data_IF_654568532069
#
_entry.id   IF_654568532069
#
_cell.length_a   1.000
_cell.length_b   1.000
_cell.length_c   1.000
_cell.angle_alpha   90.00
_cell.angle_beta   90.00
_cell.angle_gamma   90.00
#
_symmetry.space_group_name_H-M   'P 1'
#
loop_
_entity.id
_entity.type
_entity.pdbx_description
1 polymer ?
#
# COMPACT_ATOMS: atom_id res chain seq x y z
N UNK A 1 -19.81 -24.49 -5.41
CA UNK A 1 -18.35 -24.44 -5.78
C UNK A 1 -18.35 -22.43 -6.07
N UNK A 2 -18.27 -22.05 -4.91
CA UNK A 2 -17.59 -20.52 -4.95
C UNK A 2 -16.43 -20.54 -4.69
N UNK A 3 -16.08 -19.85 -5.49
CA UNK A 3 -14.84 -18.80 -5.64
C UNK A 3 -14.37 -17.89 -4.55
N UNK A 4 -13.65 -18.88 -3.44
CA UNK A 4 -13.54 -17.65 -2.44
C UNK A 4 -12.27 -16.52 -3.22
N UNK A 5 -13.08 -15.24 -3.78
CA UNK A 5 -12.19 -14.21 -4.05
C UNK A 5 -11.69 -13.92 -2.41
N UNK A 6 -10.27 -14.61 -2.10
CA UNK A 6 -9.45 -13.91 -1.26
C UNK A 6 -9.22 -12.34 -1.41
N UNK A 7 -10.44 -11.69 -0.65
CA UNK A 7 -10.47 -10.12 -0.77
C UNK A 7 -9.12 -9.71 -0.46
N UNK A 8 -8.17 -9.23 -1.09
CA UNK A 8 -6.98 -8.66 -1.25
C UNK A 8 -7.04 -7.51 -0.33
N UNK A 9 -6.59 -7.44 0.71
CA UNK A 9 -7.24 -6.19 1.84
C UNK A 9 -5.80 -5.67 1.63
N UNK A 10 -5.26 -4.80 1.33
CA UNK A 10 -4.43 -3.75 0.38
C UNK A 10 -4.88 -2.55 0.88
N UNK A 11 -3.67 -1.44 1.11
CA UNK A 11 -4.08 -0.06 1.59
C UNK A 11 -3.71 0.04 0.07
N UNK A 12 -3.93 1.35 -0.24
CA UNK A 12 -3.78 2.16 -1.38
C UNK A 12 -2.59 3.16 -1.80
N UNK A 13 -2.20 3.70 -0.98
CA UNK A 13 -1.15 5.05 -0.37
C UNK A 13 -0.18 4.07 0.67
N UNK A 14 0.96 4.58 0.81
CA UNK A 14 2.32 4.17 1.94
C UNK A 14 2.16 5.20 2.86
N UNK A 15 1.19 6.25 2.77
CA UNK A 15 0.93 7.16 4.02
C UNK A 15 -0.80 6.47 5.01
N UNK A 16 -1.04 5.27 4.17
CA UNK A 16 -1.75 5.04 4.93
C UNK A 16 -1.93 4.53 6.50
N UNK A 17 -0.39 3.19 6.96
CA UNK A 17 -0.09 3.50 8.05
C UNK A 17 0.41 5.19 8.94
N UNK A 18 0.57 5.23 8.44
CA UNK A 18 1.14 6.71 8.99
C UNK A 18 -0.25 8.28 9.35
N UNK A 19 -1.33 7.71 8.54
CA UNK A 19 -2.56 8.63 8.60
C UNK A 19 -3.53 7.86 9.43
N UNK A 20 -3.57 6.44 9.29
CA UNK A 20 -4.60 5.73 10.76
C UNK A 20 -3.78 6.12 11.91
N UNK A 21 -2.35 5.80 12.33
CA UNK A 21 -1.67 6.59 13.35
C UNK A 21 -2.06 7.55 13.98
N UNK A 22 -2.03 8.27 12.82
CA UNK A 22 -2.15 10.02 13.36
C UNK A 22 -4.05 10.21 13.75
N UNK A 23 -5.11 9.05 13.50
CA UNK A 23 -6.24 9.17 14.29
C UNK A 23 -7.27 9.42 12.78
N UNK A 24 -6.99 9.33 11.68
CA UNK A 24 -7.51 9.10 10.62
C UNK A 24 -8.46 8.52 10.14
N UNK A 25 -9.07 7.29 10.63
CA UNK A 25 -9.84 6.67 10.56
C UNK A 25 -10.85 6.68 11.09
N UNK A 26 -11.40 7.10 12.47
CA UNK A 26 -12.53 7.72 12.82
C UNK A 26 -12.74 9.12 12.17
N UNK A 27 -11.51 9.98 12.10
CA UNK A 27 -12.09 11.20 11.20
C UNK A 27 -12.21 11.67 9.69
N UNK A 28 -11.49 10.54 9.17
CA UNK A 28 -11.55 10.80 7.88
C UNK A 28 -11.89 9.41 7.32
N UNK A 29 -13.59 8.62 8.23
CA UNK A 29 -13.37 7.65 7.67
C UNK A 29 -13.67 7.17 6.33
N UNK A 30 -14.61 8.16 5.70
CA UNK A 30 -14.95 7.47 3.84
C UNK A 30 -14.07 7.18 3.32
N UNK A 31 -12.56 8.41 3.58
CA UNK A 31 -11.22 8.12 2.56
C UNK A 31 -10.50 7.08 3.47
N UNK A 32 -10.63 6.82 4.36
CA UNK A 32 -9.33 5.45 4.89
C UNK A 32 -10.24 4.42 4.83
N UNK A 33 -12.00 4.04 4.91
CA UNK A 33 -12.01 3.17 4.07
C UNK A 33 -12.19 2.83 2.49
N UNK A 34 -12.07 3.48 1.91
CA UNK A 34 -11.36 2.89 0.44
C UNK A 34 -10.05 3.06 0.07
N UNK A 35 -9.36 3.63 0.77
CA UNK A 35 -7.83 3.65 0.00
C UNK A 35 -6.98 2.77 1.65
N UNK A 36 -7.15 2.85 2.95
CA UNK A 36 -6.16 2.61 4.06
C UNK A 36 -7.45 1.62 4.52
N UNK A 37 -8.03 0.63 3.80
CA UNK A 37 -8.76 -0.69 4.67
C UNK A 37 -8.01 -1.15 5.71
N UNK A 38 -6.47 -1.55 4.91
CA UNK A 38 -5.76 -2.49 6.26
C UNK A 38 -5.47 -1.41 6.98
N UNK A 39 -4.83 -0.43 7.28
CA UNK A 39 -4.35 0.06 7.87
C UNK A 39 -5.85 0.60 9.50
N UNK A 40 -6.65 0.58 8.66
CA UNK A 40 -7.91 0.89 9.73
C UNK A 40 -8.50 -0.56 10.24
N UNK A 41 -7.77 -1.38 9.72
CA UNK A 41 -8.80 -3.02 9.70
C UNK A 41 -10.34 -2.95 9.95
N UNK A 42 -10.37 -2.49 8.54
CA UNK A 42 -11.72 -2.41 7.33
C UNK A 42 -11.88 -3.74 6.56
N UNK A 43 -10.61 -4.61 6.78
CA UNK A 43 -10.11 -5.81 6.34
C UNK A 43 -9.36 -6.42 6.77
N UNK A 44 -8.97 -8.35 7.12
CA UNK A 44 -8.14 -8.49 7.01
C UNK A 44 -7.68 -9.23 5.97
N UNK A 45 -6.09 -9.16 6.08
CA UNK A 45 -5.25 -10.06 4.84
C UNK A 45 -4.85 -11.70 5.40
N UNK A 46 -4.55 -12.07 5.11
CA UNK A 46 -4.18 -13.65 5.21
C UNK A 46 -2.93 -13.68 5.52
N UNK A 47 -2.25 -12.61 4.83
CA UNK A 47 -0.74 -12.00 4.92
C UNK A 47 -0.54 -11.27 6.42
N UNK A 48 -0.26 -11.81 7.20
CA UNK A 48 0.02 -11.17 8.54
C UNK A 48 1.38 -10.49 8.35
N UNK A 49 1.85 -10.40 7.29
CA UNK A 49 3.84 -9.34 7.33
C UNK A 49 2.90 -8.12 6.80
N UNK A 50 2.91 -7.12 7.96
CA UNK A 50 2.62 -5.66 7.94
C UNK A 50 4.32 -5.16 7.88
N UNK A 51 5.42 -5.74 8.28
CA UNK A 51 7.05 -4.77 8.32
C UNK A 51 8.15 -5.86 7.68
N UNK A 52 8.74 -5.40 7.16
CA UNK A 52 10.06 -5.50 6.03
C UNK A 52 9.68 -5.44 5.26
N UNK A 53 10.49 -5.56 3.62
CA UNK A 53 10.53 -5.07 2.09
C UNK A 53 10.17 -6.75 1.30
N UNK A 54 8.46 -6.24 1.26
CA UNK A 54 8.52 -7.83 0.56
C UNK A 54 6.97 -6.96 -0.95
N UNK A 55 6.64 -8.06 -1.14
CA UNK A 55 5.62 -7.76 -2.67
C UNK A 55 4.36 -8.36 -1.95
N UNK A 56 3.36 -7.33 -1.75
CA UNK A 56 2.13 -7.55 -1.06
C UNK A 56 1.57 -8.08 -2.25
N UNK A 57 1.41 -7.77 -3.30
CA UNK A 57 0.33 -8.19 -4.60
C UNK A 57 1.40 -9.07 -5.43
N UNK A 58 0.57 -10.24 -6.00
CA UNK A 58 1.15 -11.16 -6.64
C UNK A 58 1.20 -11.00 -8.37
N UNK A 59 1.33 -9.84 -8.52
CA UNK A 59 1.35 -9.39 -10.26
C UNK A 59 2.71 -8.24 -9.91
N UNK A 60 3.15 -7.54 -8.87
CA UNK A 60 4.48 -6.87 -8.85
C UNK A 60 5.81 -6.78 -9.52
N UNK A 61 5.84 -8.22 -9.70
CA UNK A 61 7.21 -8.31 -10.85
C UNK A 61 6.56 -8.25 -12.34
N UNK A 62 5.60 -8.42 -12.74
CA UNK A 62 4.69 -7.96 -13.86
C UNK A 62 4.39 -6.80 -14.03
N UNK A 63 4.09 -5.94 -12.91
CA UNK A 63 4.00 -4.17 -12.85
C UNK A 63 5.31 -3.74 -12.97
N UNK A 64 6.05 -4.31 -12.07
CA UNK A 64 7.74 -3.66 -12.52
C UNK A 64 7.90 -3.86 -13.81
N UNK A 65 7.56 -4.74 -14.84
CA UNK A 65 8.64 -4.84 -15.96
C UNK A 65 8.01 -3.95 -16.89
N UNK A 66 6.34 -3.64 -16.55
CA UNK A 66 5.37 -2.59 -17.44
C UNK A 66 5.95 -1.23 -17.11
N UNK A 67 6.78 -0.78 -15.76
CA UNK A 67 7.09 0.36 -15.18
C UNK A 67 6.36 1.17 -14.50
N UNK A 68 5.28 0.35 -14.04
CA UNK A 68 4.23 0.50 -12.96
C UNK A 68 5.18 1.50 -12.00
N UNK A 69 5.81 1.19 -10.82
CA UNK A 69 6.52 1.97 -10.14
C UNK A 69 7.31 3.25 -10.49
N UNK A 70 7.35 3.99 -11.44
CA UNK A 70 7.06 4.98 -11.85
C UNK A 70 5.71 5.75 -12.28
N UNK A 71 4.63 5.04 -13.06
CA UNK A 71 3.46 5.53 -13.44
C UNK A 71 2.55 5.12 -12.42
N UNK A 72 2.45 4.24 -11.48
CA UNK A 72 1.89 3.92 -10.41
C UNK A 72 2.46 4.03 -8.88
N UNK A 73 3.16 5.05 -8.91
CA UNK A 73 4.01 5.09 -7.82
C UNK A 73 3.48 4.91 -6.21
N UNK A 74 2.95 5.47 -6.17
CA UNK A 74 1.93 5.30 -4.88
C UNK A 74 1.12 3.97 -4.44
N UNK A 75 0.46 3.47 -5.62
CA UNK A 75 0.17 2.04 -4.90
C UNK A 75 1.10 0.99 -5.06
N UNK A 76 2.16 1.26 -5.98
CA UNK A 76 3.42 0.56 -5.59
C UNK A 76 4.39 0.55 -4.55
N UNK A 77 4.67 1.83 -4.43
CA UNK A 77 5.27 2.00 -3.00
C UNK A 77 4.45 1.41 -1.65
N UNK A 78 3.13 0.88 -1.89
CA UNK A 78 2.49 0.52 -0.55
C UNK A 78 2.76 -1.10 -0.57
N UNK A 79 2.58 -1.51 -2.02
CA UNK A 79 2.21 -2.88 -2.58
C UNK A 79 3.66 -3.64 -3.18
N UNK A 80 4.75 -3.12 -3.63
CA UNK A 80 5.70 -3.42 -4.32
C UNK A 80 6.94 -3.40 -3.60
N UNK A 81 7.40 -3.17 -3.10
CA UNK A 81 8.44 -2.62 -2.31
C UNK A 81 9.50 -3.38 -2.73
N UNK A 82 9.55 -5.01 -2.45
CA UNK A 82 10.61 -5.34 -3.29
C UNK A 82 11.15 -5.85 -4.69
N UNK A 83 9.85 -5.93 -5.90
CA UNK A 83 10.00 -5.33 -7.12
C UNK A 83 10.26 -4.18 -7.35
N UNK A 84 10.27 -2.68 -6.98
CA UNK A 84 10.56 -1.24 -7.25
C UNK A 84 11.81 -1.52 -6.62
N UNK A 85 12.60 -2.35 -5.77
CA UNK A 85 13.56 -1.93 -5.55
C UNK A 85 14.13 -0.79 -3.91
N UNK A 86 12.53 -0.73 -3.09
CA UNK A 86 12.78 0.20 -2.36
C UNK A 86 12.85 -0.45 -0.89
N UNK A 87 13.83 -1.74 -0.83
CA UNK A 87 14.03 -2.09 0.79
C UNK A 87 15.03 -1.48 1.58
N UNK A 88 15.87 -0.76 1.14
CA UNK A 88 16.46 0.65 1.69
C UNK A 88 16.20 2.26 2.16
N UNK A 89 14.52 1.97 1.54
CA UNK A 89 14.00 2.89 1.70
C UNK A 89 12.57 2.61 3.14
N UNK A 90 12.56 3.74 4.16
CA UNK A 90 11.77 3.54 5.38
C UNK A 90 10.41 3.46 4.57
N UNK A 91 8.81 3.15 5.18
CA UNK A 91 7.76 3.12 4.85
C UNK A 91 7.31 4.71 5.01
N UNK A 92 7.57 5.79 6.40
CA UNK A 92 7.64 6.80 6.14
C UNK A 92 8.37 7.79 4.95
N UNK A 93 9.77 7.31 5.10
CA UNK A 93 10.40 8.01 3.57
C UNK A 93 9.41 8.00 1.92
N UNK A 94 8.91 6.60 2.02
CA UNK A 94 7.98 6.35 0.69
C UNK A 94 6.73 7.15 1.08
N UNK A 95 5.92 7.11 2.38
CA UNK A 95 4.97 7.99 1.75
C UNK A 95 4.99 9.81 1.54
N UNK A 96 6.45 10.37 2.26
CA UNK A 96 6.56 11.77 1.95
C UNK A 96 6.93 11.71 0.34
N UNK A 97 8.36 10.99 0.14
CA UNK A 97 8.84 10.85 -1.32
C UNK A 97 7.40 10.89 -2.59
N UNK A 98 6.60 9.76 -1.78
CA UNK A 98 5.35 9.66 -2.80
C UNK A 98 4.18 10.75 -2.83
N UNK A 99 4.31 11.13 -1.86
CA UNK A 99 3.01 12.55 -1.96
C UNK A 99 3.90 14.21 -2.14
N UNK A 100 4.99 13.99 -2.08
CA UNK A 100 5.43 15.09 -3.37
C UNK A 100 6.15 15.03 -4.34
N UNK A 101 5.75 13.52 -5.16
CA UNK A 101 6.02 13.82 -6.25
C UNK A 101 4.40 13.77 -6.69
N UNK A 102 3.30 13.66 -6.11
CA UNK A 102 1.93 13.69 -6.79
C UNK A 102 1.57 15.60 -7.17
N UNK A 103 2.60 16.29 -6.46
CA UNK A 103 2.16 17.77 -6.73
C UNK A 103 3.26 18.49 -7.79
N UNK A 104 3.56 17.64 -8.58
CA UNK A 104 4.49 17.45 -9.79
C UNK A 104 3.70 17.09 -11.20
#
# INVERSE_FOLDING_TARGET
METVATKTCLNDDPCCSLWASNGECPTNGNYMRLYCRRSCKYCQSSDNRQQGCFDRHLSCPYMRSRGECIRRRQWMAENCRSSCGWCNVTVYDLCIRTALMSRL
#
